data_IF_055676635176
#
_entry.id   IF_055676635176
#
_cell.length_a   1.000
_cell.length_b   1.000
_cell.length_c   1.000
_cell.angle_alpha   90.00
_cell.angle_beta   90.00
_cell.angle_gamma   90.00
#
_symmetry.space_group_name_H-M   'P 1'
#
loop_
_entity.id
_entity.type
_entity.pdbx_description
1 polymer ?
#
# COMPACT_ATOMS: atom_id res chain seq x y z
N UNK A 1 -24.33 11.20 10.80
CA UNK A 1 -23.04 10.96 11.67
C UNK A 1 -22.52 12.49 11.28
N UNK A 2 -22.13 13.36 12.07
CA UNK A 2 -21.67 14.76 12.16
C UNK A 2 -19.97 13.97 11.92
N UNK A 3 -19.23 14.70 11.32
CA UNK A 3 -17.66 14.82 11.16
C UNK A 3 -17.32 16.00 12.37
N UNK A 4 -16.60 15.64 13.53
CA UNK A 4 -15.81 16.40 14.15
C UNK A 4 -13.44 16.56 14.21
N UNK A 5 -13.86 17.79 14.40
CA UNK A 5 -12.21 17.92 14.72
C UNK A 5 -11.16 16.60 15.24
N UNK A 6 -11.73 16.21 15.94
CA UNK A 6 -11.20 14.76 16.71
C UNK A 6 -11.03 13.63 15.38
N UNK A 7 -12.22 13.82 13.92
CA UNK A 7 -12.14 12.60 13.41
C UNK A 7 -10.99 12.91 12.71
N UNK A 8 -10.98 13.71 11.92
CA UNK A 8 -9.61 14.73 11.19
C UNK A 8 -8.38 14.65 11.67
N UNK A 9 -7.90 14.91 13.12
CA UNK A 9 -7.13 14.50 13.97
C UNK A 9 -7.03 13.22 13.65
N UNK A 10 -7.89 11.97 14.28
CA UNK A 10 -7.08 10.85 14.40
C UNK A 10 -7.17 10.53 12.79
N UNK A 11 -7.72 10.86 11.80
CA UNK A 11 -7.67 10.06 10.64
C UNK A 11 -6.06 10.92 9.93
N UNK A 12 -5.36 12.06 10.33
CA UNK A 12 -4.31 12.44 9.82
C UNK A 12 -2.82 11.59 10.37
N UNK A 13 -3.46 11.69 12.35
CA UNK A 13 -1.98 11.04 13.02
C UNK A 13 -1.95 9.82 13.00
N UNK A 14 -2.95 8.74 12.44
CA UNK A 14 -2.92 7.63 12.01
C UNK A 14 -2.40 7.60 10.67
N UNK A 15 -2.59 7.86 9.74
CA UNK A 15 -2.07 8.34 7.99
C UNK A 15 -0.56 8.74 8.17
N UNK A 16 -0.66 9.90 8.89
CA UNK A 16 0.50 9.97 9.17
C UNK A 16 2.08 8.76 9.67
N UNK A 17 1.52 8.17 10.91
CA UNK A 17 2.15 7.00 11.45
C UNK A 17 2.14 5.83 10.77
N UNK A 18 1.12 5.68 10.13
CA UNK A 18 1.40 4.61 8.80
C UNK A 18 2.49 5.06 8.10
N UNK A 19 2.72 6.28 7.00
CA UNK A 19 3.55 6.79 6.25
C UNK A 19 5.24 6.57 6.76
N UNK A 20 4.82 7.23 8.25
CA UNK A 20 6.28 7.22 9.22
C UNK A 20 6.76 5.62 9.40
N UNK A 21 6.13 4.72 9.37
CA UNK A 21 6.55 3.68 9.98
C UNK A 21 6.76 3.17 8.19
N UNK A 22 6.05 2.74 7.02
CA UNK A 22 5.79 2.30 5.87
C UNK A 22 7.71 2.99 5.24
N UNK A 23 7.90 3.74 5.07
CA UNK A 23 8.12 5.20 4.17
C UNK A 23 9.73 5.02 5.05
N UNK A 24 9.65 4.52 6.43
CA UNK A 24 11.31 4.66 6.96
C UNK A 24 12.01 3.32 6.10
N UNK A 25 13.27 4.20 6.01
CA UNK A 25 14.11 2.88 5.55
C UNK A 25 14.03 1.97 4.40
N UNK A 26 12.68 2.18 3.79
CA UNK A 26 11.74 2.12 2.45
C UNK A 26 13.00 1.02 1.36
N UNK A 27 13.82 1.28 1.38
CA UNK A 27 14.97 0.34 0.21
C UNK A 27 15.89 -0.16 0.94
N UNK A 28 16.13 -0.22 2.25
CA UNK A 28 16.78 -0.56 3.55
C UNK A 28 16.38 -2.19 4.15
N UNK A 29 15.27 -1.87 4.98
CA UNK A 29 14.81 -2.65 5.33
C UNK A 29 12.92 -3.13 5.03
N UNK A 30 12.83 -4.90 4.88
CA UNK A 30 13.73 -5.34 5.67
C UNK A 30 14.81 -5.60 4.72
N UNK A 31 15.85 -6.19 5.35
CA UNK A 31 17.13 -6.91 4.82
C UNK A 31 16.67 -7.51 3.78
N UNK A 32 17.65 -7.58 2.31
CA UNK A 32 17.60 -8.64 1.51
C UNK A 32 16.66 -7.89 0.71
N UNK A 33 16.86 -8.88 -0.95
CA UNK A 33 15.64 -9.02 -1.67
C UNK A 33 15.07 -9.68 -1.70
N UNK A 34 13.57 -10.38 -1.38
CA UNK A 34 13.00 -11.35 -1.14
C UNK A 34 11.90 -11.85 -2.82
N UNK A 35 12.18 -13.01 -2.37
CA UNK A 35 11.71 -14.10 -3.43
C UNK A 35 10.23 -13.68 -4.30
N UNK A 36 9.73 -13.00 -3.75
CA UNK A 36 8.33 -12.47 -4.47
C UNK A 36 8.77 -10.89 -5.06
N UNK A 37 9.14 -10.14 -4.40
CA UNK A 37 9.87 -8.89 -4.98
C UNK A 37 10.88 -9.19 -6.28
N UNK A 38 11.44 -10.15 -6.16
CA UNK A 38 12.36 -10.72 -7.36
C UNK A 38 11.30 -10.92 -8.68
N UNK A 39 9.93 -11.88 -8.67
CA UNK A 39 9.01 -11.89 -9.24
C UNK A 39 8.59 -10.35 -9.66
N UNK A 40 8.01 -9.82 -8.79
CA UNK A 40 7.41 -8.87 -9.55
C UNK A 40 8.70 -7.55 -9.53
N UNK A 41 9.80 -7.65 -9.58
CA UNK A 41 10.79 -7.08 -10.58
C UNK A 41 10.91 -7.32 -11.86
N UNK A 42 10.95 -8.55 -12.43
CA UNK A 42 10.78 -9.54 -13.57
C UNK A 42 9.22 -8.97 -14.58
N UNK A 43 8.44 -9.19 -13.66
CA UNK A 43 6.86 -8.86 -14.30
C UNK A 43 7.06 -7.62 -14.44
N UNK A 44 7.64 -6.87 -13.86
CA UNK A 44 7.65 -5.14 -14.05
C UNK A 44 8.07 -4.80 -15.11
N UNK A 45 9.59 -5.61 -15.77
CA UNK A 45 10.54 -5.06 -16.90
C UNK A 45 9.80 -5.67 -17.48
N UNK A 46 9.03 -6.79 -17.76
CA UNK A 46 8.18 -7.15 -18.71
C UNK A 46 7.45 -6.32 -19.43
N UNK A 47 6.47 -5.60 -18.41
CA UNK A 47 5.87 -4.30 -18.70
C UNK A 47 6.18 -3.46 -19.11
N UNK A 48 7.33 -2.99 -18.73
CA UNK A 48 8.05 -2.02 -19.45
C UNK A 48 8.69 -2.37 -20.48
N UNK A 49 9.28 -3.60 -20.95
CA UNK A 49 9.44 -3.75 -22.41
C UNK A 49 8.63 -3.60 -23.69
N UNK A 50 7.14 -3.40 -22.50
CA UNK A 50 6.24 -3.27 -23.89
C UNK A 50 4.93 -4.38 -23.58
N UNK A 51 5.06 -5.64 -23.04
CA UNK A 51 4.39 -6.86 -22.71
C UNK A 51 2.98 -5.87 -22.25
N UNK A 52 2.39 -6.86 -22.63
CA UNK A 52 0.35 -6.50 -21.74
C UNK A 52 0.33 -7.57 -21.39
N UNK A 53 0.40 -8.24 -20.37
CA UNK A 53 0.25 -9.90 -19.54
C UNK A 53 -1.28 -9.06 -19.41
N UNK A 54 -2.05 -10.54 -19.41
CA UNK A 54 -3.35 -10.38 -18.31
C UNK A 54 -3.47 -11.37 -17.64
N UNK A 55 -2.56 -12.18 -17.39
CA UNK A 55 -2.11 -13.08 -16.31
C UNK A 55 -0.84 -13.51 -16.25
N UNK A 56 -0.17 -13.28 -14.88
CA UNK A 56 1.61 -14.01 -14.50
C UNK A 56 1.65 -15.32 -13.84
N UNK A 57 2.22 -16.30 -15.02
CA UNK A 57 1.96 -17.56 -14.23
C UNK A 57 3.52 -18.07 -13.65
N UNK A 58 4.30 -17.36 -13.69
CA UNK A 58 5.53 -17.55 -12.99
C UNK A 58 5.62 -17.47 -11.55
N UNK A 59 4.97 -16.76 -10.66
CA UNK A 59 4.59 -16.84 -9.40
C UNK A 59 3.24 -17.56 -8.77
N UNK A 60 3.14 -18.75 -9.05
CA UNK A 60 1.75 -19.77 -8.74
C UNK A 60 0.79 -18.96 -9.55
N UNK A 61 0.47 -17.97 -10.50
CA UNK A 61 -0.34 -17.51 -11.05
C UNK A 61 -0.93 -16.50 -9.91
N UNK A 62 -0.69 -15.20 -10.86
CA UNK A 62 -1.20 -13.95 -10.18
C UNK A 62 -1.86 -12.95 -11.40
N UNK A 63 -2.72 -12.41 -10.48
CA UNK A 63 -3.40 -10.96 -11.62
C UNK A 63 -2.31 -9.37 -11.60
N UNK A 64 -2.88 -9.18 -12.85
CA UNK A 64 -1.69 -8.23 -13.35
C UNK A 64 -1.68 -6.93 -12.74
N UNK A 65 -2.79 -6.29 -12.13
CA UNK A 65 -3.16 -4.87 -11.75
C UNK A 65 -1.82 -4.68 -10.50
N UNK A 66 -1.28 -5.16 -10.17
CA UNK A 66 -0.38 -4.83 -8.97
C UNK A 66 1.06 -4.55 -10.04
N UNK A 67 0.98 -5.27 -10.43
CA UNK A 67 2.18 -5.56 -11.95
C UNK A 67 2.56 -4.22 -12.43
N UNK A 68 1.05 -3.65 -13.29
CA UNK A 68 1.11 -2.56 -13.61
C UNK A 68 1.32 -1.08 -12.87
N UNK A 69 1.10 -1.07 -11.98
CA UNK A 69 0.92 -0.20 -10.79
C UNK A 69 2.74 -0.18 -10.31
N UNK A 70 3.50 -1.10 -10.36
CA UNK A 70 4.66 -1.19 -10.00
C UNK A 70 5.79 -0.77 -11.42
N UNK A 71 5.12 -0.88 -12.39
CA UNK A 71 5.94 -1.08 -13.63
C UNK A 71 5.43 0.75 -14.19
N UNK A 72 4.18 1.11 -13.48
CA UNK A 72 4.19 2.37 -13.73
C UNK A 72 5.05 3.17 -12.74
N UNK A 73 5.47 2.82 -12.09
CA UNK A 73 6.26 3.63 -10.77
C UNK A 73 7.93 3.19 -11.10
N UNK A 74 8.14 2.12 -11.65
CA UNK A 74 9.61 1.79 -12.31
C UNK A 74 9.95 2.62 -13.37
N UNK A 75 9.05 2.91 -14.69
CA UNK A 75 9.28 4.00 -15.57
C UNK A 75 9.52 4.89 -14.68
N UNK A 76 8.37 5.73 -13.57
CA UNK A 76 9.14 7.25 -13.02
C UNK A 76 10.06 7.21 -12.50
N UNK A 77 10.76 6.50 -11.64
CA UNK A 77 11.69 5.88 -10.65
C UNK A 77 13.00 5.06 -10.86
N UNK A 78 12.69 4.59 -11.68
CA UNK A 78 13.50 3.25 -12.53
C UNK A 78 13.44 2.54 -11.79
N UNK A 79 13.51 0.89 -12.36
CA UNK A 79 13.47 -0.56 -11.39
C UNK A 79 14.34 -0.48 -10.81
N UNK A 80 13.74 -0.39 -9.19
CA UNK A 80 14.60 -0.91 -7.88
C UNK A 80 14.06 -1.34 -6.72
N UNK A 81 14.77 -1.93 -5.79
CA UNK A 81 14.01 -2.23 -4.47
C UNK A 81 13.00 -1.17 -3.93
N UNK A 82 13.82 0.02 -3.98
CA UNK A 82 13.22 1.25 -3.28
C UNK A 82 11.68 1.47 -3.66
N UNK A 83 11.50 1.21 -5.68
CA UNK A 83 10.66 1.56 -6.52
C UNK A 83 9.23 0.43 -5.98
N UNK A 84 10.14 -0.45 -6.07
CA UNK A 84 9.09 -1.77 -5.70
C UNK A 84 8.16 -1.80 -4.97
N UNK A 85 8.91 -1.76 -3.71
CA UNK A 85 8.33 -1.03 -2.31
C UNK A 85 7.52 -0.10 -2.01
N UNK A 86 7.87 0.88 -2.89
CA UNK A 86 7.25 2.45 -2.95
C UNK A 86 5.83 2.10 -3.02
N UNK A 87 5.43 1.06 -4.05
CA UNK A 87 4.06 0.64 -4.51
C UNK A 87 3.46 0.31 -3.30
N UNK A 88 3.62 -0.79 -2.25
CA UNK A 88 3.22 -1.44 -1.08
C UNK A 88 2.79 -0.38 -0.33
N UNK A 89 4.27 0.66 -0.05
CA UNK A 89 4.09 1.92 1.12
C UNK A 89 3.08 2.61 0.50
N UNK A 90 2.79 2.87 -0.93
CA UNK A 90 1.71 4.09 -0.68
C UNK A 90 0.34 3.24 -0.78
N UNK A 91 -0.12 2.36 -1.01
CA UNK A 91 -1.28 1.23 -1.31
C UNK A 91 -1.59 1.41 0.11
N UNK A 92 -0.85 0.21 0.65
CA UNK A 92 -0.35 0.54 2.58
C UNK A 92 -0.92 1.23 3.52
N UNK A 93 -0.11 2.90 2.96
CA UNK A 93 -0.44 3.98 3.83
C UNK A 93 -2.21 4.40 3.39
N UNK A 94 -2.49 4.30 1.77
CA UNK A 94 -3.93 4.61 1.24
C UNK A 94 -5.13 4.04 2.03
N UNK A 95 -4.46 3.07 2.30
CA UNK A 95 -5.74 2.10 2.79
C UNK A 95 -6.32 2.15 4.58
N UNK A 96 -5.44 3.05 5.54
CA UNK A 96 -5.20 3.52 6.54
C UNK A 96 -6.83 4.23 6.30
N UNK A 97 -6.42 5.61 6.18
CA UNK A 97 -7.77 6.94 6.00
C UNK A 97 -8.93 5.97 5.11
N UNK A 98 -8.69 5.09 3.95
CA UNK A 98 -9.85 4.33 3.61
C UNK A 98 -10.53 3.47 4.31
N UNK A 99 -9.81 2.68 5.18
CA UNK A 99 -10.74 1.72 6.07
C UNK A 99 -11.37 2.63 7.11
N UNK A 100 -10.70 4.31 7.64
CA UNK A 100 -11.37 4.87 9.17
C UNK A 100 -12.49 5.21 8.57
N UNK A 101 -12.77 5.85 6.78
CA UNK A 101 -13.76 6.48 6.29
C UNK A 101 -14.88 5.60 6.01
N UNK A 102 -14.29 4.28 5.79
CA UNK A 102 -15.45 3.07 5.55
C UNK A 102 -16.25 2.71 6.57
N UNK A 103 -15.43 2.31 7.70
CA UNK A 103 -15.95 2.00 8.79
C UNK A 103 -16.84 3.05 9.47
N UNK A 104 -16.29 4.48 9.37
CA UNK A 104 -17.20 5.84 10.08
C UNK A 104 -18.32 6.13 9.14
N UNK A 105 -18.55 5.54 8.07
CA UNK A 105 -20.14 5.45 7.06
C UNK A 105 -20.95 4.76 7.10
N UNK A 106 -20.24 3.10 7.64
CA UNK A 106 -21.46 2.03 7.64
C UNK A 106 -22.02 1.96 8.75
N UNK A 107 -20.83 2.39 10.23
CA UNK A 107 -21.22 2.04 11.42
C UNK A 107 -21.88 2.82 11.93
N UNK A 108 -23.15 2.83 13.17
CA UNK A 108 -23.99 3.55 13.78
C UNK A 108 -23.52 4.03 15.09
N UNK A 109 -23.48 2.84 16.08
CA UNK A 109 -22.80 2.93 17.44
C UNK A 109 -21.34 2.71 17.39
N UNK A 110 -20.31 3.34 18.19
CA UNK A 110 -19.16 3.16 18.29
C UNK A 110 -18.12 3.61 16.84
N UNK A 111 -18.83 4.21 16.27
CA UNK A 111 -18.01 4.10 14.78
C UNK A 111 -16.71 4.83 14.78
N UNK A 112 -16.60 5.27 15.76
CA UNK A 112 -15.35 6.10 16.01
C UNK A 112 -14.04 4.89 16.62
N UNK A 113 -14.29 4.79 17.52
CA UNK A 113 -13.67 3.83 18.44
C UNK A 113 -13.20 2.66 17.41
N UNK A 114 -14.43 1.76 16.75
CA UNK A 114 -13.88 0.79 16.05
C UNK A 114 -13.35 1.79 14.73
N UNK A 115 -13.33 2.32 13.72
CA UNK A 115 -12.58 2.98 12.36
C UNK A 115 -11.01 3.51 13.38
N UNK A 116 -10.83 3.75 14.48
CA UNK A 116 -9.93 4.01 14.82
C UNK A 116 -9.23 2.89 15.20
N UNK A 117 -9.94 2.66 16.05
CA UNK A 117 -8.83 0.61 16.34
C UNK A 117 -8.79 -0.18 15.02
N UNK A 118 -9.52 -0.32 13.91
CA UNK A 118 -8.86 -1.11 13.01
C UNK A 118 -8.00 0.00 12.15
N UNK A 119 -8.31 1.02 12.15
CA UNK A 119 -7.57 1.92 11.22
C UNK A 119 -5.81 1.66 11.89
N UNK A 120 -5.94 1.70 13.62
CA UNK A 120 -4.59 1.67 14.08
C UNK A 120 -4.03 0.41 13.52
N UNK A 121 -4.67 -0.30 13.92
CA UNK A 121 -4.25 -2.20 13.57
C UNK A 121 -3.59 -2.22 12.52
N UNK A 122 -4.12 -1.04 11.21
CA UNK A 122 -3.57 -1.43 10.01
C UNK A 122 -2.45 -0.72 9.79
N UNK A 123 -2.35 0.60 10.21
CA UNK A 123 -1.39 1.11 10.37
C UNK A 123 -0.27 1.06 10.47
N UNK A 124 -0.26 -0.23 11.76
CA UNK A 124 1.22 -0.73 12.56
C UNK A 124 1.45 -1.92 11.72
N UNK A 125 0.50 -2.53 11.34
CA UNK A 125 0.35 -4.09 10.22
C UNK A 125 1.91 -3.76 9.42
#
# INVERSE_FOLDING_TARGET
MAWSKKDWLLLLLLTLLAAGLRFYQLGVLPPGFQFDEAFNAVDARLVLEGNRPLFLPANAGREVLYTYFQAALAALFGLNVTTLRLASALLGTLAVPITYLVYRRILQRHSRAIAAGTALTLAIS
#
